data_IF_335073712487
#
_entry.id   IF_335073712487
#
_cell.length_a   1.000
_cell.length_b   1.000
_cell.length_c   1.000
_cell.angle_alpha   90.00
_cell.angle_beta   90.00
_cell.angle_gamma   90.00
#
_symmetry.space_group_name_H-M   'P 1'
#
loop_
_entity.id
_entity.type
_entity.pdbx_description
1 polymer ?
#
# COMPACT_ATOMS: atom_id res chain seq x y z
N UNK A 1 29.67 15.33 16.07
CA UNK A 1 28.90 15.93 16.65
C UNK A 1 28.00 15.98 15.18
N UNK A 2 27.49 15.23 14.25
CA UNK A 2 27.10 15.73 13.28
C UNK A 2 25.75 15.91 13.01
N UNK A 3 25.58 16.86 12.36
CA UNK A 3 24.44 18.16 12.33
C UNK A 3 23.17 17.68 12.50
N UNK A 4 22.51 17.50 13.34
CA UNK A 4 20.70 17.04 14.01
C UNK A 4 19.79 18.57 13.35
N UNK A 5 20.05 18.89 12.42
CA UNK A 5 19.47 19.83 11.53
C UNK A 5 18.93 19.79 10.30
N UNK A 6 18.70 18.22 9.76
CA UNK A 6 18.57 18.15 8.26
C UNK A 6 17.49 17.31 7.78
N UNK A 7 16.52 17.15 9.03
CA UNK A 7 15.21 16.75 8.89
C UNK A 7 14.10 17.31 9.81
N UNK A 8 14.40 18.16 10.36
CA UNK A 8 12.93 19.04 11.26
C UNK A 8 12.09 19.70 10.30
N UNK A 9 11.90 19.70 9.01
CA UNK A 9 10.50 19.72 8.33
C UNK A 9 10.07 18.63 7.81
N UNK A 10 10.56 17.48 8.24
CA UNK A 10 9.74 16.17 8.10
C UNK A 10 9.21 15.88 9.55
N UNK A 11 8.32 16.09 9.50
CA UNK A 11 7.33 16.27 10.79
C UNK A 11 7.10 14.50 11.04
N UNK A 12 7.18 13.86 10.16
CA UNK A 12 6.35 12.64 10.23
C UNK A 12 7.02 11.98 8.75
N UNK A 13 7.69 10.63 8.90
CA UNK A 13 8.38 9.76 7.95
C UNK A 13 7.65 8.49 8.66
N UNK A 14 6.05 8.16 8.24
CA UNK A 14 5.55 6.78 8.27
C UNK A 14 4.90 6.40 6.67
N UNK A 15 5.44 4.62 6.68
CA UNK A 15 4.35 4.54 5.45
C UNK A 15 2.83 4.69 5.74
N UNK A 16 2.60 5.56 4.17
CA UNK A 16 1.42 6.15 3.96
C UNK A 16 0.74 5.80 5.51
N UNK A 17 0.16 6.78 6.37
CA UNK A 17 -0.91 6.94 7.62
C UNK A 17 -2.36 7.32 6.85
N UNK A 18 -2.21 7.44 5.38
CA UNK A 18 -3.86 7.00 4.63
C UNK A 18 -4.51 6.20 4.87
N UNK A 19 -4.01 4.91 5.07
CA UNK A 19 -4.33 3.78 5.28
C UNK A 19 -5.17 3.04 6.95
N UNK A 20 -4.57 4.02 7.51
CA UNK A 20 -5.14 4.14 9.22
C UNK A 20 -6.43 3.78 9.69
N UNK A 21 -6.79 4.89 9.45
CA UNK A 21 -8.22 5.53 9.83
C UNK A 21 -9.31 5.58 8.76
N UNK A 22 -10.28 5.43 9.10
CA UNK A 22 -12.01 5.35 8.41
C UNK A 22 -11.62 6.31 7.34
N UNK A 23 -11.25 7.72 8.02
CA UNK A 23 -11.30 9.47 7.34
C UNK A 23 -10.40 9.00 5.97
N UNK A 24 -9.34 8.73 6.47
CA UNK A 24 -8.11 8.61 5.33
C UNK A 24 -8.24 7.82 3.80
N UNK A 25 -9.43 6.46 4.82
CA UNK A 25 -9.97 5.57 3.30
C UNK A 25 -10.60 6.47 2.81
N UNK A 26 -11.75 7.01 3.21
CA UNK A 26 -12.73 7.70 2.05
C UNK A 26 -11.90 8.67 1.21
N UNK A 27 -10.66 9.29 1.21
CA UNK A 27 -9.86 10.41 0.41
C UNK A 27 -8.91 9.44 -0.54
N UNK A 28 -8.98 8.37 -0.69
CA UNK A 28 -7.78 7.49 -1.30
C UNK A 28 -9.17 7.01 -2.52
N UNK A 29 -8.94 7.00 -4.00
CA UNK A 29 -9.02 6.88 -4.67
C UNK A 29 -8.98 5.25 -5.50
N UNK A 30 -9.44 4.83 -6.54
CA UNK A 30 -8.94 3.39 -6.64
C UNK A 30 -7.73 3.86 -7.50
N UNK A 31 -7.64 4.61 -8.33
CA UNK A 31 -6.57 5.01 -9.24
C UNK A 31 -5.45 4.94 -7.92
N UNK A 32 -5.41 5.54 -6.85
CA UNK A 32 -4.28 5.69 -6.01
C UNK A 32 -3.85 4.56 -5.39
N UNK A 33 -4.48 3.71 -5.17
CA UNK A 33 -4.30 2.62 -4.88
C UNK A 33 -3.50 1.59 -5.97
N UNK A 34 -3.99 1.63 -7.28
CA UNK A 34 -3.37 1.02 -8.61
C UNK A 34 -1.73 1.48 -8.80
N UNK A 35 -1.53 2.92 -8.32
CA UNK A 35 -0.55 3.94 -8.42
C UNK A 35 0.29 3.12 -6.67
N UNK A 36 0.33 3.29 -6.32
CA UNK A 36 0.56 3.26 -4.68
C UNK A 36 1.10 1.86 -4.86
N UNK A 37 0.41 0.62 -4.93
CA UNK A 37 1.01 -0.60 -5.50
C UNK A 37 1.97 -1.03 -5.92
N UNK A 38 1.56 -0.37 -7.68
CA UNK A 38 2.73 -0.70 -8.73
C UNK A 38 3.84 0.28 -8.43
N UNK A 39 4.10 0.98 -7.76
CA UNK A 39 5.37 1.86 -6.98
C UNK A 39 5.83 1.18 -6.18
N UNK A 40 5.23 0.41 -4.82
CA UNK A 40 5.71 -0.04 -4.14
C UNK A 40 6.34 -1.34 -4.22
N UNK A 41 5.56 -2.22 -5.08
CA UNK A 41 6.08 -3.42 -5.92
C UNK A 41 7.61 -2.60 -6.68
N UNK A 42 7.49 -1.77 -7.69
CA UNK A 42 8.59 -0.98 -7.95
C UNK A 42 9.78 -1.38 -7.46
N UNK A 43 9.54 -0.46 -6.10
CA UNK A 43 10.35 -0.26 -4.62
C UNK A 43 11.15 -1.41 -4.31
N UNK A 44 10.16 -2.66 -3.90
CA UNK A 44 10.78 -3.65 -3.40
C UNK A 44 11.29 -4.40 -4.24
N UNK A 45 11.16 -4.29 -6.22
CA UNK A 45 12.11 -5.03 -7.35
C UNK A 45 13.24 -4.71 -6.94
N UNK A 46 13.40 -3.17 -6.89
CA UNK A 46 14.69 -2.03 -6.94
C UNK A 46 15.95 -2.82 -6.09
N UNK A 47 14.86 -2.75 -4.50
CA UNK A 47 16.13 -3.11 -3.33
C UNK A 47 16.14 -4.26 -3.48
N UNK A 48 15.59 -5.60 -4.07
CA UNK A 48 16.03 -6.91 -4.11
C UNK A 48 17.33 -6.93 -5.05
N UNK A 49 17.74 -6.25 -5.34
CA UNK A 49 18.97 -6.27 -6.29
C UNK A 49 19.98 -5.83 -5.59
N UNK A 50 19.92 -4.91 -4.71
CA UNK A 50 21.04 -4.82 -3.67
C UNK A 50 21.41 -5.21 -2.89
N UNK A 51 22.55 -5.94 -2.39
CA UNK A 51 22.99 -7.32 -1.73
C UNK A 51 22.30 -6.15 -0.03
N UNK A 52 22.91 -5.04 0.11
CA UNK A 52 22.23 -4.03 1.16
C UNK A 52 21.42 -3.98 1.51
N UNK A 53 19.98 -3.89 0.17
CA UNK A 53 18.36 -3.67 0.90
C UNK A 53 17.99 -5.26 0.76
N UNK A 54 18.48 -6.41 0.41
CA UNK A 54 17.86 -7.24 0.12
C UNK A 54 17.06 -7.62 0.97
N UNK A 55 17.83 -7.96 2.08
CA UNK A 55 17.32 -8.59 3.45
C UNK A 55 16.35 -7.87 3.93
N UNK A 56 16.23 -6.43 3.77
CA UNK A 56 14.98 -5.75 4.16
C UNK A 56 13.66 -5.85 3.15
N UNK A 57 14.10 -5.81 1.46
CA UNK A 57 12.61 -6.07 0.26
C UNK A 57 12.37 -7.18 1.03
N UNK A 58 13.29 -8.46 1.16
CA UNK A 58 12.63 -9.91 1.67
C UNK A 58 11.71 -9.86 3.11
N UNK A 59 11.99 -9.23 4.09
CA UNK A 59 11.01 -9.39 5.04
C UNK A 59 9.70 -8.74 4.72
N UNK A 60 10.06 -7.12 4.54
CA UNK A 60 8.85 -6.37 4.03
C UNK A 60 7.43 -7.33 3.00
N UNK A 61 8.36 -7.80 2.27
CA UNK A 61 7.54 -9.05 0.84
C UNK A 61 6.75 -9.87 1.78
N UNK A 62 7.91 -10.72 2.90
CA UNK A 62 7.18 -11.50 3.62
C UNK A 62 6.31 -11.19 4.99
N UNK A 63 6.37 -10.20 5.15
CA UNK A 63 5.00 -9.33 6.10
C UNK A 63 4.06 -9.19 5.57
N UNK A 64 4.48 -8.52 4.15
CA UNK A 64 3.15 -7.96 2.96
C UNK A 64 2.19 -9.57 2.90
N UNK A 65 2.78 -10.44 2.64
CA UNK A 65 2.27 -12.03 2.13
C UNK A 65 1.76 -12.70 2.96
N UNK A 66 2.26 -12.40 4.33
CA UNK A 66 1.65 -13.46 5.67
C UNK A 66 0.68 -13.55 5.62
N UNK A 67 -0.60 -12.87 5.16
CA UNK A 67 -1.79 -13.05 4.71
C UNK A 67 -2.45 -13.13 3.57
N UNK A 68 -1.81 -14.04 2.91
CA UNK A 68 -2.04 -14.45 1.32
C UNK A 68 -3.54 -14.40 0.65
N UNK A 69 -4.66 -14.57 1.29
CA UNK A 69 -6.01 -13.95 0.85
C UNK A 69 -6.08 -12.48 0.58
N UNK A 70 -5.77 -11.72 1.30
CA UNK A 70 -5.93 -10.69 1.04
C UNK A 70 -7.14 -10.17 1.57
N UNK A 71 -8.25 -10.96 2.40
CA UNK A 71 -9.49 -10.81 1.90
C UNK A 71 -10.02 -9.53 3.23
N UNK A 72 -9.16 -8.83 4.07
CA UNK A 72 -9.62 -8.17 4.85
C UNK A 72 -8.39 -7.45 5.25
N UNK A 73 -9.05 -5.69 5.63
CA UNK A 73 -8.03 -4.61 5.60
C UNK A 73 -7.86 -4.91 6.96
N UNK A 74 -6.10 -4.65 7.04
CA UNK A 74 -5.51 -5.42 8.19
C UNK A 74 -4.54 -3.78 8.55
N UNK A 75 -5.07 -3.14 9.59
CA UNK A 75 -4.43 -1.95 10.16
C UNK A 75 -3.09 -1.52 10.42
N UNK A 76 -2.20 -3.54 10.92
CA UNK A 76 -1.39 -3.96 11.21
C UNK A 76 -0.41 -4.52 10.17
N UNK A 77 -0.83 -4.86 9.20
CA UNK A 77 0.10 -5.18 8.14
C UNK A 77 0.58 -3.64 6.83
N UNK A 78 0.83 -4.44 6.27
CA UNK A 78 2.13 -3.07 5.30
C UNK A 78 0.82 -2.76 4.71
N UNK A 79 1.45 -1.20 4.07
CA UNK A 79 0.26 -0.47 3.30
C UNK A 79 0.03 -1.23 2.03
N UNK A 80 1.24 -2.17 1.42
CA UNK A 80 1.29 -2.94 0.24
C UNK A 80 -0.04 -3.77 0.01
N UNK A 81 0.06 -4.94 1.54
CA UNK A 81 -0.82 -5.63 1.54
C UNK A 81 -2.28 -4.60 1.61
N UNK A 82 -2.47 -3.95 2.25
CA UNK A 82 -4.01 -2.97 1.97
C UNK A 82 -4.18 -2.09 1.24
N UNK A 83 -3.03 -2.20 0.21
CA UNK A 83 -3.37 -1.35 -1.50
C UNK A 83 -3.97 -2.86 -2.00
N UNK A 84 -3.35 -3.90 -2.07
CA UNK A 84 -3.67 -5.41 -2.85
C UNK A 84 -5.37 -5.77 -2.20
N UNK A 85 -5.70 -5.50 -0.96
CA UNK A 85 -7.03 -5.80 -0.08
C UNK A 85 -7.60 -4.76 -1.20
N UNK A 86 -7.79 -3.21 -1.42
CA UNK A 86 -8.54 -2.62 -2.29
C UNK A 86 -8.57 -2.59 -3.47
N UNK A 87 -7.42 -3.01 -4.63
CA UNK A 87 -7.60 -3.75 -6.04
C UNK A 87 -7.68 -4.37 -6.16
N UNK A 88 -7.64 -6.14 -5.21
CA UNK A 88 -8.38 -7.26 -5.42
C UNK A 88 -9.89 -7.41 -4.81
N UNK A 89 -10.61 -6.38 -4.02
CA UNK A 89 -11.03 -6.67 -3.27
C UNK A 89 -12.69 -6.76 -3.75
N UNK A 90 -13.46 -7.16 -3.36
CA UNK A 90 -14.60 -6.92 -3.53
C UNK A 90 -15.25 -5.56 -3.20
N UNK A 91 -16.93 -5.87 -3.26
CA UNK A 91 -17.67 -4.75 -3.36
C UNK A 91 -17.56 -3.95 -1.88
N UNK A 92 -17.47 -4.69 -0.76
CA UNK A 92 -17.11 -4.13 0.17
C UNK A 92 -16.19 -3.41 0.55
N UNK A 93 -14.81 -3.44 0.03
CA UNK A 93 -13.60 -3.07 -0.04
C UNK A 93 -13.80 -1.75 -0.83
N UNK A 94 -14.72 -2.13 -1.92
CA UNK A 94 -14.29 -0.68 -2.59
C UNK A 94 -15.30 0.21 -2.16
N UNK A 95 -16.34 0.03 -1.36
CA UNK A 95 -17.23 1.19 -0.85
C UNK A 95 -16.63 1.89 0.38
N UNK A 96 -15.85 1.40 0.65
CA UNK A 96 -14.70 2.50 1.76
C UNK A 96 -13.90 3.87 0.91
N UNK A 97 -13.48 3.40 -0.11
CA UNK A 97 -13.11 4.12 -1.23
C UNK A 97 -13.96 5.94 -0.95
N UNK A 98 -12.85 6.51 -1.72
CA UNK A 98 -13.71 7.83 -2.03
C UNK A 98 -14.97 8.08 -2.93
N UNK A 99 -14.95 7.09 -3.80
CA UNK A 99 -15.74 7.32 -5.29
C UNK A 99 -16.31 5.67 -5.45
N UNK A 100 -17.01 4.39 -4.60
CA UNK A 100 -17.18 3.48 -5.10
C UNK A 100 -17.54 3.22 -6.32
N UNK A 101 -18.44 4.15 -7.57
CA UNK A 101 -19.10 3.66 -8.80
C UNK A 101 -17.92 3.98 -9.20
N UNK A 102 -16.91 4.84 -9.80
CA UNK A 102 -15.52 4.75 -10.32
C UNK A 102 -15.18 3.94 -10.15
N UNK A 103 -14.45 3.64 -9.30
CA UNK A 103 -13.74 2.41 -8.51
C UNK A 103 -14.23 1.26 -8.61
N UNK A 104 -15.33 0.80 -9.28
CA UNK A 104 -15.93 -0.56 -9.17
C UNK A 104 -15.64 -0.81 -11.05
N UNK A 105 -16.17 0.24 -11.58
CA UNK A 105 -16.30 0.20 -13.42
C UNK A 105 -14.24 -0.08 -12.91
N UNK A 106 -13.74 0.55 -12.68
CA UNK A 106 -11.83 0.74 -13.28
C UNK A 106 -11.55 -0.91 -12.43
N UNK A 107 -12.18 -1.35 -11.28
CA UNK A 107 -11.73 -3.04 -10.73
C UNK A 107 -12.25 -4.18 -11.47
N UNK A 108 -13.63 -3.42 -12.15
CA UNK A 108 -13.48 -4.45 -13.53
C UNK A 108 -12.70 -4.52 -14.53
N UNK A 109 -12.00 -3.67 -14.73
CA UNK A 109 -10.57 -3.49 -16.18
C UNK A 109 -9.20 -3.77 -15.24
N UNK A 110 -9.09 -3.80 -14.26
CA UNK A 110 -7.82 -4.16 -13.53
C UNK A 110 -8.05 -5.38 -13.47
N UNK A 111 -6.84 -6.34 -13.38
CA UNK A 111 -6.36 -7.87 -12.73
C UNK A 111 -4.88 -7.49 -12.32
N UNK A 112 -5.08 -8.06 -11.38
CA UNK A 112 -3.22 -8.48 -10.69
C UNK A 112 -3.27 -10.00 -10.50
N UNK A 113 -2.22 -10.65 -11.06
CA UNK A 113 -1.74 -11.70 -10.19
C UNK A 113 -1.77 -12.02 -9.05
N UNK A 114 -2.23 -13.13 -8.06
CA UNK A 114 -2.76 -13.22 -6.83
C UNK A 114 -2.60 -14.12 -6.72
#
# INVERSE_FOLDING_TARGET
>A
MLDDKSMQFIEEIYEARMTRNAYGQMELSYTDCCERLYLSVLILALLSQYSTYKHFAKSYAKETTAHSSYKRFRMNSTDLYNFIYFVTGDEKAINKLKDPKSAMILRNRTSIPT
#
